data_IF_546010922270
#
_entry.id   IF_546010922270
#
_cell.length_a   1.000
_cell.length_b   1.000
_cell.length_c   1.000
_cell.angle_alpha   90.00
_cell.angle_beta   90.00
_cell.angle_gamma   90.00
#
_symmetry.space_group_name_H-M   'P 1'
#
loop_
_entity.id
_entity.type
_entity.pdbx_description
1 polymer ?
#
# COMPACT_ATOMS: atom_id res chain seq x y z
N UNK A 1 45.88 -44.66 14.28
CA UNK A 1 44.40 -45.89 14.81
C UNK A 1 43.42 -45.35 15.54
N UNK A 2 42.15 -46.11 14.41
CA UNK A 2 40.81 -45.63 14.63
C UNK A 2 40.50 -46.27 16.44
N UNK A 3 39.58 -45.73 16.94
CA UNK A 3 38.37 -46.16 17.72
C UNK A 3 37.58 -45.36 17.79
N UNK A 4 36.09 -45.21 17.50
CA UNK A 4 34.85 -45.09 17.92
C UNK A 4 34.71 -45.46 19.31
N UNK A 5 33.38 -44.46 19.91
CA UNK A 5 32.05 -44.28 19.44
C UNK A 5 31.47 -43.13 21.01
N UNK A 6 30.17 -42.76 20.59
CA UNK A 6 29.46 -42.55 22.16
C UNK A 6 28.37 -41.43 21.88
N UNK A 7 27.79 -41.25 20.33
CA UNK A 7 26.27 -40.53 20.76
C UNK A 7 25.37 -40.99 21.81
N UNK A 8 25.15 -39.81 22.89
CA UNK A 8 24.01 -39.76 23.74
C UNK A 8 23.09 -38.69 23.42
N UNK A 9 21.84 -39.37 22.37
CA UNK A 9 20.63 -38.31 22.68
C UNK A 9 20.11 -38.28 23.73
N UNK A 10 19.41 -37.20 24.62
CA UNK A 10 18.81 -36.86 25.00
C UNK A 10 17.73 -36.22 24.52
N UNK A 11 16.53 -36.68 24.22
CA UNK A 11 15.62 -36.06 23.84
C UNK A 11 13.85 -36.50 25.68
N UNK A 12 13.41 -35.37 25.85
CA UNK A 12 12.01 -34.96 26.42
C UNK A 12 12.37 -34.16 27.20
N UNK A 13 11.37 -33.51 28.06
CA UNK A 13 10.12 -32.52 27.48
C UNK A 13 9.74 -31.19 27.25
N UNK A 14 8.89 -31.36 26.84
CA UNK A 14 7.60 -29.71 26.14
C UNK A 14 7.31 -29.39 27.70
N UNK A 15 7.74 -27.91 27.63
CA UNK A 15 6.84 -26.91 28.43
C UNK A 15 6.63 -25.70 27.45
N UNK A 16 5.61 -25.86 26.99
CA UNK A 16 5.10 -24.96 26.45
C UNK A 16 4.38 -23.66 26.95
N UNK A 17 5.08 -22.48 27.07
CA UNK A 17 4.14 -21.52 27.89
C UNK A 17 4.15 -20.28 26.58
N UNK A 18 3.23 -20.33 25.59
CA UNK A 18 2.93 -19.64 25.16
C UNK A 18 2.58 -18.01 25.53
N UNK A 19 3.77 -17.34 25.93
CA UNK A 19 3.78 -15.91 25.81
C UNK A 19 3.33 -15.51 24.90
N UNK A 20 2.22 -15.18 24.37
CA UNK A 20 1.96 -14.33 22.95
C UNK A 20 2.50 -12.87 24.18
N UNK A 21 3.51 -11.88 23.08
CA UNK A 21 3.10 -10.55 23.35
C UNK A 21 1.95 -10.13 22.21
N UNK A 22 0.88 -9.89 23.05
CA UNK A 22 0.20 -8.80 22.83
C UNK A 22 0.72 -7.80 22.32
N UNK A 23 0.88 -7.59 21.10
CA UNK A 23 1.79 -5.90 20.76
C UNK A 23 0.76 -5.01 21.40
N UNK A 24 1.37 -4.62 22.57
CA UNK A 24 0.04 -3.60 23.39
C UNK A 24 1.02 -2.19 22.56
N UNK A 25 0.30 -1.93 21.44
CA UNK A 25 0.38 -0.32 21.45
C UNK A 25 0.59 0.58 22.31
N UNK A 26 0.79 0.58 23.33
CA UNK A 26 1.04 1.93 24.25
C UNK A 26 1.24 3.12 23.41
N UNK A 27 0.75 3.60 23.04
CA UNK A 27 1.24 4.89 22.97
C UNK A 27 1.54 5.38 24.69
N UNK A 28 3.17 5.18 23.92
CA UNK A 28 3.67 6.50 24.96
C UNK A 28 3.44 7.50 25.73
N UNK A 29 3.20 7.72 26.44
CA UNK A 29 2.48 9.26 26.63
C UNK A 29 3.68 9.81 26.78
N UNK A 30 3.46 11.18 25.51
CA UNK A 30 4.46 11.83 25.37
C UNK A 30 5.01 12.60 26.53
N UNK A 31 5.79 12.32 27.83
CA UNK A 31 6.81 12.81 28.68
C UNK A 31 6.41 13.88 28.40
N UNK A 32 5.64 14.83 28.62
CA UNK A 32 5.20 16.25 28.79
C UNK A 32 3.77 16.58 29.79
N UNK A 33 4.25 17.66 30.61
CA UNK A 33 2.83 18.03 31.56
C UNK A 33 1.83 18.33 30.56
N UNK A 34 0.66 18.03 29.75
CA UNK A 34 -0.49 18.35 29.11
C UNK A 34 -1.51 17.25 29.29
N UNK A 35 -2.65 17.69 29.58
CA UNK A 35 -3.57 17.21 29.95
C UNK A 35 -4.52 15.74 29.86
N UNK A 36 -5.16 15.27 31.16
CA UNK A 36 -5.36 13.74 30.46
C UNK A 36 -6.87 13.32 29.57
N UNK A 37 -7.53 14.79 29.13
CA UNK A 37 -9.08 15.02 28.81
C UNK A 37 -9.25 15.63 27.67
N UNK A 38 -8.34 15.73 26.55
CA UNK A 38 -8.70 16.81 25.53
C UNK A 38 -8.74 15.71 24.52
N UNK A 39 -10.35 15.87 24.00
CA UNK A 39 -11.40 15.65 23.20
C UNK A 39 -10.23 15.28 21.58
N UNK A 40 -10.43 14.22 21.35
CA UNK A 40 -8.75 14.13 20.04
C UNK A 40 -9.89 14.76 18.89
N UNK A 41 -9.98 16.13 18.51
CA UNK A 41 -10.50 16.43 17.68
C UNK A 41 -9.85 17.02 15.90
N UNK A 42 -9.64 15.77 15.03
CA UNK A 42 -9.00 15.96 13.61
C UNK A 42 -9.33 16.84 13.01
N UNK A 43 -8.99 17.75 12.42
CA UNK A 43 -8.88 19.06 11.48
C UNK A 43 -8.79 17.72 10.24
N UNK A 44 -10.00 17.52 9.36
CA UNK A 44 -9.75 17.17 7.43
C UNK A 44 -9.52 18.22 6.72
N UNK A 45 -8.74 18.64 5.94
CA UNK A 45 -8.58 19.33 4.95
C UNK A 45 -8.48 18.10 3.92
N UNK A 46 -9.16 19.32 2.44
CA UNK A 46 -9.20 18.81 1.76
C UNK A 46 -8.14 19.13 0.83
N UNK A 47 -7.87 18.29 -0.23
CA UNK A 47 -6.64 18.39 -0.63
C UNK A 47 -7.06 18.81 -2.03
N UNK A 48 -6.80 20.45 -2.80
CA UNK A 48 -7.59 20.59 -3.93
C UNK A 48 -7.08 20.23 -5.14
N UNK A 49 -7.46 18.92 -5.91
CA UNK A 49 -7.39 18.27 -6.72
C UNK A 49 -8.61 19.05 -7.82
N UNK A 50 -8.35 19.33 -8.92
CA UNK A 50 -9.27 19.30 -9.91
C UNK A 50 -9.38 18.69 -11.16
N UNK A 51 -11.35 18.11 -10.78
CA UNK A 51 -11.50 17.31 -11.77
C UNK A 51 -11.40 15.79 -12.01
N UNK A 52 -10.71 15.59 -10.84
CA UNK A 52 -10.97 14.00 -10.50
C UNK A 52 -12.85 13.41 -10.45
N UNK A 53 -12.04 12.24 -11.33
CA UNK A 53 -13.33 10.90 -11.61
C UNK A 53 -13.13 9.70 -10.69
N UNK A 54 -13.49 9.37 -9.70
CA UNK A 54 -13.42 8.19 -9.35
C UNK A 54 -11.76 7.75 -8.79
N UNK A 55 -11.44 8.24 -8.11
CA UNK A 55 -10.09 8.22 -7.48
C UNK A 55 -10.13 6.89 -6.68
N UNK A 56 -9.38 6.26 -6.97
CA UNK A 56 -9.47 4.97 -6.37
C UNK A 56 -7.90 4.35 -5.58
N UNK A 57 -6.83 4.86 -5.27
CA UNK A 57 -5.91 5.09 -5.14
C UNK A 57 -4.95 6.31 -4.77
N UNK A 58 -4.20 6.20 -4.00
CA UNK A 58 -3.30 7.70 -3.04
C UNK A 58 -2.51 7.06 -2.83
N UNK A 59 -0.75 8.23 -3.27
CA UNK A 59 0.19 7.73 -2.05
C UNK A 59 0.97 8.95 -1.60
N UNK A 60 1.97 9.20 -1.05
CA UNK A 60 2.14 10.16 -0.91
C UNK A 60 4.02 10.17 -0.91
N UNK A 61 4.79 11.20 -1.67
CA UNK A 61 5.84 10.68 -1.10
C UNK A 61 6.77 11.71 -0.06
N UNK A 62 8.28 11.82 -0.32
CA UNK A 62 8.85 11.89 1.05
C UNK A 62 8.94 13.49 0.97
N UNK A 63 8.45 14.24 -0.15
CA UNK A 63 8.68 15.86 -0.34
C UNK A 63 7.20 16.31 -0.08
N UNK A 64 6.06 15.15 0.54
CA UNK A 64 4.55 15.50 0.61
C UNK A 64 4.20 15.78 -0.57
N UNK A 65 4.23 15.19 -1.76
CA UNK A 65 3.42 15.47 -2.74
C UNK A 65 2.20 14.65 -2.83
N UNK A 66 1.28 14.08 -3.03
CA UNK A 66 0.17 13.40 -2.99
C UNK A 66 -0.52 12.77 -4.80
N UNK A 67 -0.47 11.71 -5.09
CA UNK A 67 -0.74 11.23 -6.08
C UNK A 67 -2.01 10.29 -6.07
N UNK A 68 -2.57 10.54 -6.92
CA UNK A 68 -4.20 9.83 -7.33
C UNK A 68 -4.12 8.90 -8.70
N UNK A 69 -4.30 7.69 -8.01
CA UNK A 69 -4.99 7.29 -9.15
C UNK A 69 -6.25 7.81 -9.56
N UNK A 70 -6.55 8.23 -10.78
CA UNK A 70 -7.76 8.95 -11.25
C UNK A 70 -8.38 8.53 -12.38
N UNK A 71 -8.93 7.43 -11.75
CA UNK A 71 -9.76 6.11 -12.53
C UNK A 71 -10.29 6.42 -13.75
N UNK A 72 -11.14 7.47 -13.24
CA UNK A 72 -12.10 7.75 -14.48
C UNK A 72 -11.79 8.34 -15.84
N UNK A 73 -10.92 9.14 -15.37
CA UNK A 73 -9.86 9.76 -16.45
C UNK A 73 -9.02 9.24 -16.87
N UNK A 74 -8.61 8.03 -16.59
CA UNK A 74 -7.51 6.89 -16.90
C UNK A 74 -5.95 7.65 -16.85
N UNK A 75 -6.12 8.27 -15.67
CA UNK A 75 -4.32 9.37 -15.23
C UNK A 75 -3.97 9.07 -13.76
N UNK A 76 -3.09 9.15 -13.64
CA UNK A 76 -2.53 9.78 -12.16
C UNK A 76 -1.76 10.93 -12.36
N UNK A 77 -2.42 11.69 -11.08
CA UNK A 77 -2.06 12.94 -11.01
C UNK A 77 -1.67 13.31 -9.67
N UNK A 78 -0.36 14.31 -9.65
CA UNK A 78 0.36 14.77 -8.41
C UNK A 78 -0.02 15.91 -8.17
N UNK A 79 -0.28 16.34 -6.76
CA UNK A 79 -0.24 17.78 -6.20
C UNK A 79 0.77 18.01 -4.78
N UNK A 80 1.41 19.12 -4.78
CA UNK A 80 2.12 19.11 -3.71
C UNK A 80 0.93 20.00 -3.12
N UNK A 81 0.85 19.93 -2.03
CA UNK A 81 -0.45 20.73 -1.27
C UNK A 81 -0.05 22.30 -0.82
N UNK A 82 1.63 22.14 -0.78
CA UNK A 82 1.87 23.89 -0.38
C UNK A 82 1.80 24.75 -1.53
N UNK A 83 1.54 23.95 -2.78
CA UNK A 83 2.05 24.48 -4.33
C UNK A 83 0.66 25.37 -4.84
N UNK A 84 -0.55 23.71 -4.35
CA UNK A 84 -1.18 24.13 -4.84
C UNK A 84 -1.54 23.77 -6.46
N UNK A 85 -0.49 23.45 -7.18
CA UNK A 85 -0.07 22.78 -8.63
C UNK A 85 -1.00 21.36 -8.52
N UNK A 86 -1.65 21.14 -9.43
CA UNK A 86 -1.78 19.66 -9.98
C UNK A 86 -1.04 19.25 -11.23
N UNK A 87 -0.52 18.38 -11.33
CA UNK A 87 -0.22 18.16 -12.67
C UNK A 87 -0.59 16.53 -12.96
N UNK A 88 -0.65 16.45 -14.15
CA UNK A 88 -0.69 15.08 -14.64
C UNK A 88 0.91 14.00 -14.62
N UNK A 89 0.80 12.84 -14.25
CA UNK A 89 1.86 11.77 -14.24
C UNK A 89 2.03 11.03 -15.35
N UNK A 90 3.16 11.19 -15.91
CA UNK A 90 3.29 11.03 -17.59
C UNK A 90 3.39 9.91 -18.12
N UNK A 91 2.64 9.11 -17.26
CA UNK A 91 2.25 7.89 -17.84
C UNK A 91 1.53 7.75 -19.37
N UNK A 92 1.84 6.92 -20.43
CA UNK A 92 0.79 6.86 -21.62
C UNK A 92 -0.04 5.41 -21.58
N UNK A 93 -1.31 5.43 -22.33
CA UNK A 93 -1.96 4.03 -22.29
C UNK A 93 -2.09 3.48 -21.44
N UNK A 94 -2.56 4.18 -20.05
CA UNK A 94 -3.59 3.38 -19.19
C UNK A 94 -4.70 3.34 -19.13
N UNK A 95 -5.53 2.21 -18.52
CA UNK A 95 -6.65 1.95 -19.10
C UNK A 95 -7.46 1.59 -16.95
N UNK A 96 -7.95 2.80 -16.93
CA UNK A 96 -8.70 2.59 -15.61
C UNK A 96 -7.64 1.96 -14.42
N UNK A 97 -6.36 2.96 -14.27
CA UNK A 97 -5.43 2.98 -12.59
C UNK A 97 -6.35 3.02 -11.97
N UNK A 98 -6.12 1.59 -10.82
CA UNK A 98 -6.94 1.68 -9.38
C UNK A 98 -6.07 1.60 -8.15
N UNK A 99 -4.63 1.72 -8.47
CA UNK A 99 -3.82 1.76 -7.14
C UNK A 99 -2.24 2.56 -7.97
N UNK A 100 -1.90 3.54 -7.00
CA UNK A 100 -0.96 4.22 -7.04
C UNK A 100 0.30 4.01 -5.71
N UNK A 101 2.00 3.61 -5.98
CA UNK A 101 2.77 3.87 -5.57
C UNK A 101 4.16 4.45 -5.43
N UNK A 102 5.06 5.43 -4.69
CA UNK A 102 5.85 6.00 -5.32
C UNK A 102 7.26 5.88 -4.04
N UNK A 103 7.97 5.45 -4.64
CA UNK A 103 9.52 5.72 -3.91
C UNK A 103 10.49 6.79 -3.71
N UNK A 104 11.43 6.63 -2.95
CA UNK A 104 12.64 7.55 -2.68
C UNK A 104 13.29 8.29 -3.99
N UNK A 105 13.40 7.45 -4.80
CA UNK A 105 13.73 8.05 -6.14
C UNK A 105 12.79 8.41 -7.16
N UNK A 106 12.04 8.86 -6.50
CA UNK A 106 10.21 9.58 -7.36
C UNK A 106 10.28 8.20 -8.44
N UNK A 107 10.13 7.02 -8.41
CA UNK A 107 9.86 6.40 -9.74
C UNK A 107 8.32 5.98 -8.79
N UNK A 108 7.40 6.37 -10.05
CA UNK A 108 5.89 6.26 -9.70
C UNK A 108 5.67 4.52 -10.39
N UNK A 109 4.34 4.08 -9.12
CA UNK A 109 4.09 2.53 -9.75
C UNK A 109 2.69 2.54 -9.88
N UNK A 110 1.86 2.17 -11.08
CA UNK A 110 0.87 2.49 -10.38
C UNK A 110 0.34 0.52 -11.24
N UNK A 111 -0.67 0.24 -11.30
CA UNK A 111 -1.63 -1.10 -11.54
C UNK A 111 -3.13 -0.51 -12.35
N UNK A 112 -3.43 -1.05 -13.09
CA UNK A 112 -4.36 -0.89 -13.95
C UNK A 112 -5.60 -1.92 -14.58
N UNK A 113 -6.79 -1.82 -14.74
CA UNK A 113 -7.76 -2.54 -15.02
C UNK A 113 -7.34 -3.87 -15.95
N UNK A 114 -6.40 -3.65 -16.65
CA UNK A 114 -5.61 -4.98 -17.81
C UNK A 114 -4.52 -5.70 -16.76
N UNK A 115 -4.63 -5.48 -15.49
CA UNK A 115 -4.09 -6.02 -14.38
C UNK A 115 -2.56 -6.05 -14.61
N UNK A 116 -1.76 -4.74 -15.71
CA UNK A 116 -0.57 -3.99 -15.66
C UNK A 116 -0.09 -3.48 -14.57
N UNK A 117 1.17 -4.19 -13.91
CA UNK A 117 1.88 -2.99 -13.60
C UNK A 117 2.81 -2.29 -13.78
N UNK A 118 2.87 -1.06 -14.13
CA UNK A 118 3.80 -0.09 -14.63
C UNK A 118 4.39 0.91 -13.83
N UNK A 119 5.23 0.82 -14.19
CA UNK A 119 6.46 2.04 -13.72
C UNK A 119 7.05 2.85 -14.38
N UNK A 120 6.95 4.13 -14.40
CA UNK A 120 7.27 5.20 -14.84
C UNK A 120 8.45 6.12 -13.67
N UNK A 121 10.08 5.57 -14.53
CA UNK A 121 11.23 5.88 -14.10
C UNK A 121 11.27 7.66 -13.33
N UNK A 122 11.26 7.46 -13.00
CA UNK A 122 11.94 9.38 -11.93
C UNK A 122 12.91 9.82 -12.65
N UNK A 123 12.74 11.00 -13.11
CA UNK A 123 13.88 11.47 -13.45
C UNK A 123 14.09 11.16 -15.26
N UNK A 124 13.46 10.58 -15.50
CA UNK A 124 13.97 9.43 -17.57
C UNK A 124 12.62 10.28 -18.01
N UNK A 125 11.19 10.53 -17.60
CA UNK A 125 10.33 10.38 -18.65
C UNK A 125 10.18 8.53 -19.46
N UNK A 126 10.28 7.98 -18.84
CA UNK A 126 10.42 6.36 -19.37
C UNK A 126 9.33 5.19 -18.46
N UNK A 127 8.95 4.93 -19.49
CA UNK A 127 8.10 3.80 -18.27
C UNK A 127 8.26 2.69 -18.77
N UNK A 128 8.50 1.16 -18.06
CA UNK A 128 7.78 0.04 -18.00
C UNK A 128 7.08 -0.74 -17.47
N UNK A 129 6.85 -1.63 -18.18
CA UNK A 129 5.75 -2.70 -17.51
C UNK A 129 6.38 -3.86 -17.18
N UNK A 130 6.02 -3.92 -15.87
CA UNK A 130 7.06 -4.72 -14.93
C UNK A 130 6.30 -5.91 -15.15
N UNK A 131 7.46 -7.32 -14.62
CA UNK A 131 6.53 -8.82 -14.81
C UNK A 131 6.19 -8.72 -13.94
N UNK A 132 4.20 -8.92 -13.79
CA UNK A 132 3.70 -10.03 -12.95
C UNK A 132 2.66 -10.15 -13.27
N UNK A 133 2.21 -11.20 -12.84
CA UNK A 133 1.27 -12.38 -12.83
C UNK A 133 -0.11 -12.58 -12.08
N UNK A 134 -1.24 -12.01 -12.42
CA UNK A 134 -2.69 -11.85 -11.50
C UNK A 134 -3.15 -10.94 -11.28
N UNK A 135 -4.10 -10.84 -10.54
CA UNK A 135 -4.82 -9.71 -10.46
C UNK A 135 -3.85 -8.77 -9.20
N UNK A 136 -3.50 -7.44 -9.25
CA UNK A 136 -3.29 -6.73 -8.43
C UNK A 136 -4.55 -6.14 -7.33
N UNK A 137 -4.24 -5.52 -6.82
CA UNK A 137 -5.37 -5.21 -5.80
C UNK A 137 -5.10 -3.97 -4.51
N UNK A 138 -3.71 -3.61 -4.55
CA UNK A 138 -3.00 -2.79 -3.71
C UNK A 138 -1.41 -2.69 -3.68
N UNK A 139 -0.66 -2.09 -3.93
CA UNK A 139 0.87 -1.62 -4.13
C UNK A 139 1.39 -0.89 -2.72
N UNK A 140 2.62 -1.35 -2.21
CA UNK A 140 3.35 -0.38 -1.24
C UNK A 140 4.79 -0.76 -2.03
N UNK A 141 5.78 -0.03 -2.24
CA UNK A 141 7.25 0.17 -2.43
C UNK A 141 8.14 0.24 -1.11
N UNK A 142 9.38 -0.46 -0.72
CA UNK A 142 10.04 -0.37 0.55
C UNK A 142 11.39 0.85 -0.59
N UNK A 143 12.22 0.96 0.65
CA UNK A 143 12.94 2.44 -0.16
C UNK A 143 14.53 0.89 -0.50
N UNK A 144 13.99 -0.05 -0.55
CA UNK A 144 14.87 -0.76 -1.38
C UNK A 144 14.57 -1.00 -2.41
N UNK A 145 13.43 -0.56 -3.23
CA UNK A 145 12.42 -0.76 -4.50
C UNK A 145 11.80 -2.27 -4.60
N UNK A 146 11.42 -2.70 -3.77
CA UNK A 146 10.46 -3.75 -4.10
C UNK A 146 9.04 -3.21 -3.49
N UNK A 147 8.78 -4.17 -4.42
CA UNK A 147 7.35 -3.42 -4.65
C UNK A 147 6.37 -4.63 -4.20
N UNK A 148 5.33 -4.55 -3.13
CA UNK A 148 4.73 -5.52 -2.25
C UNK A 148 3.43 -5.82 -3.19
N UNK A 149 2.35 -6.37 -3.56
CA UNK A 149 1.33 -6.60 -4.46
C UNK A 149 0.40 -7.35 -3.82
N UNK A 150 -0.73 -7.00 -3.14
CA UNK A 150 -1.67 -7.89 -2.69
C UNK A 150 -2.44 -7.82 -3.70
N UNK A 151 -2.70 -9.65 -3.82
CA UNK A 151 -3.88 -10.53 -4.91
C UNK A 151 -4.84 -10.77 -4.38
N UNK A 152 -5.89 -10.36 -3.94
CA UNK A 152 -7.10 -10.18 -3.46
C UNK A 152 -7.75 -11.73 -3.81
N UNK A 153 -8.04 -11.95 -5.27
CA UNK A 153 -8.74 -13.15 -5.87
C UNK A 153 -7.61 -14.35 -5.67
N UNK A 154 -6.21 -14.37 -5.30
CA UNK A 154 -5.16 -14.98 -4.98
C UNK A 154 -4.93 -15.63 -3.79
N UNK A 155 -5.52 -14.79 -2.63
CA UNK A 155 -5.11 -14.84 -1.16
C UNK A 155 -3.82 -14.84 -1.21
N UNK A 156 -3.02 -13.94 -1.72
CA UNK A 156 -1.75 -13.78 -1.24
C UNK A 156 -1.05 -12.30 -1.59
N UNK A 157 0.48 -11.64 -1.38
CA UNK A 157 1.22 -10.78 -1.82
C UNK A 157 2.26 -11.09 -2.36
N UNK A 158 2.79 -10.60 -3.23
CA UNK A 158 4.07 -10.84 -3.79
C UNK A 158 4.79 -9.79 -3.58
N UNK A 159 6.05 -10.27 -3.18
CA UNK A 159 7.39 -9.21 -3.70
C UNK A 159 7.73 -9.22 -4.79
N UNK A 160 8.03 -7.65 -5.45
CA UNK A 160 8.42 -7.91 -6.73
C UNK A 160 9.97 -6.80 -6.88
N UNK A 161 11.28 -7.77 -6.69
CA UNK A 161 12.36 -6.70 -6.95
C UNK A 161 12.25 -6.10 -8.57
N UNK A 162 11.91 -4.25 -8.45
CA UNK A 162 12.03 -3.80 -9.84
C UNK A 162 13.17 -3.82 -10.35
N UNK A 163 14.41 -3.95 -9.95
CA UNK A 163 15.65 -3.69 -10.57
C UNK A 163 16.00 -5.39 -11.10
N UNK A 164 15.99 -6.34 -10.28
CA UNK A 164 16.27 -8.07 -10.96
C UNK A 164 14.86 -8.18 -11.69
N UNK A 165 13.76 -7.85 -11.35
CA UNK A 165 12.19 -8.82 -11.92
C UNK A 165 12.38 -9.90 -11.37
N UNK A 166 12.88 -10.22 -9.73
CA UNK A 166 12.91 -11.71 -9.30
C UNK A 166 11.23 -11.05 -8.15
N UNK A 167 10.82 -12.45 -8.29
CA UNK A 167 9.59 -12.46 -7.55
C UNK A 167 9.37 -13.35 -6.91
N UNK A 168 8.63 -12.83 -5.60
CA UNK A 168 8.67 -13.92 -4.04
C UNK A 168 7.20 -13.97 -4.01
N UNK A 169 6.56 -14.91 -3.42
CA UNK A 169 5.57 -15.17 -2.80
C UNK A 169 5.56 -15.00 -1.37
N UNK A 170 4.73 -13.78 -1.01
CA UNK A 170 4.82 -13.88 0.52
C UNK A 170 4.07 -14.25 1.33
N UNK A 171 4.03 -15.25 2.06
CA UNK A 171 3.06 -16.84 2.50
C UNK A 171 2.57 -15.85 4.00
N UNK A 172 1.73 -15.39 3.72
CA UNK A 172 0.54 -15.25 4.78
C UNK A 172 -0.46 -15.92 4.36
N UNK A 173 -0.69 -16.74 6.49
CA UNK A 173 -2.00 -16.74 6.12
C UNK A 173 -3.56 -16.05 6.74
N UNK A 174 -4.79 -16.66 6.13
CA UNK A 174 -6.14 -15.89 6.39
C UNK A 174 -6.27 -14.80 5.96
N UNK A 175 -5.78 -14.74 4.61
CA UNK A 175 -5.93 -13.77 3.51
C UNK A 175 -7.18 -13.88 2.94
N UNK A 176 -8.13 -12.86 3.34
CA UNK A 176 -9.43 -13.02 2.25
C UNK A 176 -9.43 -11.97 1.35
N UNK A 177 -9.97 -11.26 0.22
CA UNK A 177 -10.99 -10.57 -0.42
C UNK A 177 -12.18 -9.76 1.03
N UNK A 178 -11.87 -9.04 0.98
CA UNK A 178 -13.37 -8.11 2.07
C UNK A 178 -14.31 -8.75 0.60
N UNK A 179 -14.97 -9.38 0.77
CA UNK A 179 -16.59 -9.80 0.58
C UNK A 179 -17.21 -8.56 1.25
N UNK A 180 -17.44 -7.50 0.35
CA UNK A 180 -18.45 -6.23 0.72
C UNK A 180 -19.88 -6.67 0.81
N UNK A 181 -20.88 -7.28 1.77
CA UNK A 181 -22.01 -7.17 0.99
C UNK A 181 -22.24 -6.21 0.84
N UNK A 182 -22.21 -5.90 -0.64
CA UNK A 182 -23.42 -4.15 -1.27
C UNK A 182 -24.33 -4.32 -1.01
N UNK A 183 -24.94 -2.77 -0.75
CA UNK A 183 -24.88 -2.07 -0.89
C UNK A 183 -23.85 -0.77 0.40
N UNK A 184 -22.78 -0.71 0.72
CA UNK A 184 -23.03 0.81 1.39
C UNK A 184 -23.96 1.75 1.36
N UNK A 185 -24.76 2.34 2.27
CA UNK A 185 -25.98 3.27 2.24
C UNK A 185 -25.47 4.19 1.19
N UNK A 186 -26.17 4.56 -0.06
CA UNK A 186 -25.49 5.86 -0.35
C UNK A 186 -26.50 6.79 0.67
N UNK A 187 -25.50 8.05 1.00
CA UNK A 187 -26.33 8.74 2.09
C UNK A 187 -27.75 9.07 1.26
N UNK A 188 -28.57 8.81 1.95
CA UNK A 188 -30.16 9.51 1.09
C UNK A 188 -30.20 11.01 1.29
N UNK A 189 -30.62 11.68 0.27
CA UNK A 189 -30.80 13.36 0.24
C UNK A 189 -31.01 13.31 1.72
N UNK A 190 -30.88 14.72 2.42
CA UNK A 190 -31.41 15.68 3.35
C UNK A 190 -32.47 16.47 2.27
N UNK A 191 -33.64 15.51 2.15
CA UNK A 191 -34.81 16.20 2.14
C UNK A 191 -34.80 17.49 3.23
N UNK A 192 -35.46 18.41 2.42
CA UNK A 192 -35.78 19.46 3.57
C UNK A 192 -37.04 19.22 5.15
N UNK A 193 -37.36 20.36 5.75
CA UNK A 193 -37.35 21.89 5.42
C UNK A 193 -38.23 21.95 7.08
N UNK A 194 -37.86 23.66 7.44
CA UNK A 194 -38.39 24.09 7.99
C UNK A 194 -37.85 23.62 9.92
#
# INVERSE_FOLDING_TARGET
>A
MLAFVGIVIVVAAVLVCEHYPQLLVRHRPVSGTREPNQPWTPTQTVIPFIGLSGPEGVAVDSAGNVYVADSGNSRVVKLAPESGTQQVVGFTGLNRPLGVAVDLANNVYTFDQENRVVELVGGRSAQRVLPFSGSPSGMAVDSGGNLYISQCVDHRVIKLDTRSNAQQVLAFSGLACASCPTPCPRSGKAAGSF
#
